data_IF_476891367545
#
_entry.id   IF_476891367545
#
_cell.length_a   1.000
_cell.length_b   1.000
_cell.length_c   1.000
_cell.angle_alpha   90.00
_cell.angle_beta   90.00
_cell.angle_gamma   90.00
#
_symmetry.space_group_name_H-M   'P 1'
#
loop_
_entity.id
_entity.type
_entity.pdbx_description
1 polymer ?
#
# COMPACT_ATOMS: atom_id res chain seq x y z
N UNK A 1 -9.51 -2.34 -3.45
CA UNK A 1 -8.60 -3.23 -2.93
C UNK A 1 -7.60 -2.96 -3.24
N UNK A 2 -6.57 -2.90 -2.00
CA UNK A 2 -5.14 -2.09 -2.47
C UNK A 2 -4.37 -3.20 -2.82
N UNK A 3 -4.21 -4.60 -2.64
CA UNK A 3 -3.44 -5.55 -2.93
C UNK A 3 -3.51 -6.16 -4.47
N UNK A 4 -4.94 -5.28 -5.09
CA UNK A 4 -4.91 -5.31 -6.49
C UNK A 4 -4.26 -4.58 -7.28
N UNK A 5 -3.60 -2.99 -6.70
CA UNK A 5 -2.46 -2.58 -7.59
C UNK A 5 -1.57 -3.16 -7.22
N UNK A 6 -0.93 -4.10 -6.46
CA UNK A 6 0.32 -4.76 -7.14
C UNK A 6 0.38 -5.44 -8.44
N UNK A 7 1.61 -5.40 -9.10
CA UNK A 7 2.26 -5.99 -9.95
C UNK A 7 2.62 -6.46 -10.33
N UNK A 8 1.83 -8.08 -10.00
CA UNK A 8 2.43 -9.76 -9.35
C UNK A 8 3.40 -10.28 -10.65
N UNK A 9 4.46 -10.41 -10.50
CA UNK A 9 5.22 -11.50 -11.69
C UNK A 9 5.84 -9.69 -12.22
N UNK A 10 6.13 -9.10 -12.06
CA UNK A 10 6.97 -8.26 -12.39
C UNK A 10 8.08 -7.79 -11.52
N UNK A 11 9.08 -6.85 -12.01
CA UNK A 11 10.04 -6.45 -10.99
C UNK A 11 9.54 -5.26 -10.05
N UNK A 12 8.97 -5.06 -9.96
CA UNK A 12 7.93 -4.19 -9.39
C UNK A 12 7.33 -4.51 -7.93
N UNK A 13 7.04 -6.01 -8.05
CA UNK A 13 6.23 -6.66 -7.42
C UNK A 13 6.72 -6.66 -5.84
N UNK A 14 8.02 -7.10 -5.55
CA UNK A 14 8.46 -6.65 -4.30
C UNK A 14 8.28 -4.94 -3.57
N UNK A 15 8.50 -3.82 -4.69
CA UNK A 15 8.33 -2.89 -4.43
C UNK A 15 6.86 -2.41 -3.77
N UNK A 16 5.91 -2.67 -5.10
CA UNK A 16 4.82 -2.66 -4.29
C UNK A 16 3.77 -3.41 -3.05
N UNK A 17 4.71 -4.44 -3.04
CA UNK A 17 3.97 -5.31 -1.17
C UNK A 17 4.94 -4.22 -0.35
N UNK A 18 5.78 -3.95 -0.65
CA UNK A 18 6.62 -3.11 0.55
C UNK A 18 6.37 -1.96 0.62
N UNK A 19 5.46 -1.36 -0.28
CA UNK A 19 4.95 0.19 -0.12
C UNK A 19 3.75 -0.16 0.60
N UNK A 20 2.96 -1.13 -0.01
CA UNK A 20 1.49 -1.47 0.72
C UNK A 20 1.82 -1.94 2.80
N UNK A 21 2.63 -2.44 2.77
CA UNK A 21 3.31 -3.20 4.12
C UNK A 21 3.42 -1.71 5.01
N UNK A 22 4.21 -0.74 4.43
CA UNK A 22 4.91 0.06 5.00
C UNK A 22 4.02 1.42 5.22
N UNK A 23 2.87 1.57 4.35
CA UNK A 23 1.90 2.35 4.49
C UNK A 23 1.01 1.54 5.73
N UNK A 24 0.44 0.88 5.66
CA UNK A 24 -0.05 0.03 6.90
C UNK A 24 0.79 -0.10 8.55
N UNK A 25 2.43 -0.23 8.23
CA UNK A 25 3.07 -0.18 10.01
C UNK A 25 3.38 1.49 10.45
N UNK A 26 3.36 2.36 9.48
CA UNK A 26 3.93 3.75 9.37
C UNK A 26 2.52 4.80 7.82
N UNK A 27 1.31 5.11 8.99
CA UNK A 27 0.16 5.34 8.36
C UNK A 27 0.61 7.26 8.34
N UNK A 28 1.39 6.99 9.57
CA UNK A 28 1.55 8.54 9.37
C UNK A 28 2.98 9.27 8.74
N UNK A 29 3.67 8.25 8.28
CA UNK A 29 5.02 8.54 7.31
C UNK A 29 6.34 9.13 8.52
N UNK A 30 5.98 8.91 9.51
CA UNK A 30 7.22 9.60 10.68
C UNK A 30 8.57 8.38 10.57
N UNK A 31 8.46 7.32 9.80
CA UNK A 31 9.83 6.27 9.36
C UNK A 31 9.61 4.86 10.33
N UNK A 32 9.90 4.10 10.05
CA UNK A 32 9.71 2.90 10.31
C UNK A 32 11.02 2.30 10.76
N UNK A 33 11.32 3.47 12.33
CA UNK A 33 12.24 3.09 12.82
C UNK A 33 12.46 2.07 14.44
N UNK A 34 11.02 1.71 14.66
CA UNK A 34 11.05 1.11 16.10
C UNK A 34 11.47 -0.27 15.79
N UNK A 35 12.18 -1.35 16.44
CA UNK A 35 12.35 -3.00 15.87
C UNK A 35 11.14 -3.71 16.10
N UNK A 36 10.12 -3.42 16.50
CA UNK A 36 8.69 -3.86 16.18
C UNK A 36 8.01 -3.79 15.01
N UNK A 37 8.13 -2.50 14.69
CA UNK A 37 7.92 -2.19 13.72
C UNK A 37 8.40 -2.06 12.11
N UNK A 38 9.26 -2.82 12.31
CA UNK A 38 10.25 -3.14 11.13
C UNK A 38 9.68 -4.40 11.05
N UNK A 39 9.73 -5.01 12.04
CA UNK A 39 9.29 -6.69 12.46
C UNK A 39 8.35 -7.13 11.78
N UNK A 40 7.16 -6.22 12.13
CA UNK A 40 5.69 -6.36 12.18
C UNK A 40 5.54 -6.23 10.54
N UNK A 41 6.62 -5.37 9.76
CA UNK A 41 6.58 -5.15 8.06
C UNK A 41 7.17 -5.79 7.30
N UNK A 42 8.33 -6.27 7.99
CA UNK A 42 8.29 -7.88 7.21
C UNK A 42 7.76 -9.53 7.14
N UNK A 43 6.78 -9.46 8.36
CA UNK A 43 5.79 -10.39 8.23
C UNK A 43 4.90 -10.18 7.59
N UNK A 44 4.47 -8.73 7.43
CA UNK A 44 3.08 -8.03 6.64
C UNK A 44 3.40 -8.32 4.76
N UNK A 45 5.06 -7.74 4.49
CA UNK A 45 5.19 -8.19 3.42
C UNK A 45 4.97 -9.44 3.28
N UNK A 46 5.71 -10.69 3.82
CA UNK A 46 5.50 -11.87 3.59
C UNK A 46 4.02 -12.64 3.61
N UNK A 47 3.04 -12.31 4.35
CA UNK A 47 1.46 -12.43 4.38
C UNK A 47 1.09 -12.05 3.01
N UNK A 48 0.97 -10.75 2.63
CA UNK A 48 0.54 -9.75 1.48
C UNK A 48 1.18 -11.35 0.33
N UNK A 49 2.00 -11.02 0.20
CA UNK A 49 2.54 -12.14 -0.47
C UNK A 49 2.18 -13.18 -0.62
N UNK A 50 2.01 -14.03 0.15
CA UNK A 50 1.64 -14.91 0.78
C UNK A 50 0.15 -15.35 -0.11
N UNK A 51 -0.63 -14.08 0.41
CA UNK A 51 -2.58 -14.35 -0.08
C UNK A 51 -2.39 -13.88 -1.13
N UNK A 52 -1.79 -12.99 -1.75
CA UNK A 52 -1.94 -12.54 -3.45
C UNK A 52 -1.35 -13.30 -4.14
N UNK A 53 -0.56 -14.68 -4.22
CA UNK A 53 -0.12 -15.35 -5.33
C UNK A 53 -1.24 -16.45 -4.33
N UNK A 54 -2.19 -17.08 -3.44
CA UNK A 54 -2.81 -17.97 -2.74
C UNK A 54 -3.86 -17.82 -3.95
N UNK A 55 -4.03 -16.54 -3.61
CA UNK A 55 -5.39 -15.90 -4.31
C UNK A 55 -5.59 -15.89 -6.05
N UNK A 56 -4.18 -15.42 -6.08
CA UNK A 56 -4.30 -15.73 -7.75
C UNK A 56 -4.10 -17.24 -8.58
N UNK A 57 -3.86 -18.02 -7.71
CA UNK A 57 -3.67 -19.68 -8.11
C UNK A 57 -5.52 -19.82 -8.25
N UNK A 58 -6.19 -19.65 -6.76
CA UNK A 58 -7.45 -19.36 -7.23
C UNK A 58 -8.18 -19.12 -8.03
N UNK A 59 -7.73 -18.08 -8.98
CA UNK A 59 -8.19 -17.23 -10.11
C UNK A 59 -8.89 -15.97 -9.46
N UNK A 60 -8.76 -15.54 -8.29
CA UNK A 60 -9.31 -14.18 -7.92
C UNK A 60 -8.64 -13.39 -7.38
N UNK A 61 -8.82 -12.10 -6.57
CA UNK A 61 -7.97 -11.55 -5.49
C UNK A 61 -8.07 -11.97 -4.66
N UNK A 62 -7.08 -11.20 -3.76
CA UNK A 62 -6.41 -11.27 -2.41
C UNK A 62 -6.93 -10.25 -1.80
N UNK A 63 -7.13 -10.15 -0.38
CA UNK A 63 -7.21 -8.65 0.42
C UNK A 63 -6.79 -8.34 1.19
N UNK A 64 -6.88 -7.55 2.02
CA UNK A 64 -5.65 -7.37 3.70
C UNK A 64 -6.49 -7.74 4.89
N UNK A 65 -8.25 -8.45 4.01
CA UNK A 65 -9.21 -8.67 5.11
C UNK A 65 -8.63 -10.31 4.81
N UNK A 66 -8.27 -11.08 4.16
CA UNK A 66 -7.74 -12.07 4.45
C UNK A 66 -6.28 -12.52 4.82
N UNK A 67 -5.27 -11.26 4.61
CA UNK A 67 -4.04 -11.48 5.00
C UNK A 67 -4.48 -11.26 6.98
N UNK A 68 -5.14 -10.24 7.42
CA UNK A 68 -5.73 -10.47 8.78
C UNK A 68 -6.35 -12.00 9.04
N UNK A 69 -6.88 -12.68 8.33
CA UNK A 69 -8.00 -13.84 8.41
C UNK A 69 -6.31 -14.69 8.50
N UNK A 70 -5.37 -14.84 7.80
CA UNK A 70 -4.15 -15.58 7.40
C UNK A 70 -3.71 -15.51 8.61
N UNK A 71 -3.19 -14.40 9.54
CA UNK A 71 -2.56 -14.08 10.29
C UNK A 71 -3.07 -14.56 11.57
N UNK A 72 -4.34 -14.70 11.40
CA UNK A 72 -4.98 -15.06 12.66
C UNK A 72 -5.88 -16.30 13.23
N UNK A 73 -5.84 -16.93 11.93
CA UNK A 73 -6.14 -18.12 11.59
C UNK A 73 -5.42 -19.52 12.73
N UNK A 74 -4.28 -19.76 12.88
CA UNK A 74 -3.33 -20.05 13.29
C UNK A 74 -2.30 -19.86 14.40
N UNK A 75 -1.90 -20.59 15.40
CA UNK A 75 -0.34 -20.53 15.62
C UNK A 75 0.68 -19.62 14.51
N UNK A 76 1.48 -19.23 15.12
CA UNK A 76 2.97 -18.54 13.88
C UNK A 76 3.52 -20.22 13.31
N UNK A 77 4.02 -20.87 14.03
CA UNK A 77 4.55 -21.89 13.59
C UNK A 77 4.27 -22.86 12.66
N UNK A 78 2.51 -23.23 12.73
CA UNK A 78 1.74 -23.80 11.92
C UNK A 78 1.55 -23.02 10.42
N UNK A 79 1.50 -21.37 10.56
CA UNK A 79 1.63 -20.95 9.58
C UNK A 79 2.61 -20.47 9.00
N UNK A 80 3.65 -20.16 9.16
CA UNK A 80 4.84 -20.68 8.85
C UNK A 80 4.97 -21.97 8.07
N UNK A 81 4.56 -22.84 8.73
CA UNK A 81 4.74 -24.04 8.28
C UNK A 81 3.86 -24.27 6.58
N UNK A 82 3.03 -23.93 6.83
CA UNK A 82 1.84 -23.93 5.70
C UNK A 82 2.56 -23.11 4.58
N UNK A 83 3.00 -21.67 4.67
CA UNK A 83 3.53 -21.18 3.63
C UNK A 83 4.66 -21.79 3.16
N UNK A 84 5.66 -22.24 3.68
CA UNK A 84 6.84 -22.95 3.11
C UNK A 84 6.10 -24.02 1.96
N UNK A 85 5.07 -24.72 2.43
CA UNK A 85 4.44 -25.93 1.82
C UNK A 85 3.07 -25.49 0.50
N UNK A 86 3.14 -24.33 0.63
CA UNK A 86 2.14 -23.28 -0.47
C UNK A 86 2.75 -23.52 -1.77
N UNK A 87 2.17 -23.85 -3.13
CA UNK A 87 2.57 -23.55 -4.17
C UNK A 87 2.57 -22.15 -4.77
N UNK A 88 3.35 -21.27 -4.88
CA UNK A 88 3.18 -20.04 -5.26
C UNK A 88 3.17 -19.88 -6.75
N UNK A 89 4.13 -20.60 -7.13
CA UNK A 89 4.38 -20.65 -8.56
C UNK A 89 3.25 -21.04 -9.23
N UNK A 90 2.70 -20.35 -10.66
CA UNK A 90 2.04 -21.03 -11.73
C UNK A 90 2.85 -21.52 -13.15
N UNK A 91 2.32 -22.37 -14.13
CA UNK A 91 2.78 -22.61 -15.21
C UNK A 91 3.26 -21.02 -16.06
N UNK A 92 4.54 -21.06 -16.31
CA UNK A 92 4.37 -19.70 -17.12
C UNK A 92 5.41 -18.40 -15.50
N UNK A 93 5.40 -18.88 -14.50
CA UNK A 93 6.27 -18.13 -13.58
C UNK A 93 7.69 -18.94 -13.33
N UNK A 94 8.43 -17.54 -13.10
CA UNK A 94 9.80 -18.03 -12.89
C UNK A 94 9.94 -16.99 -11.63
N UNK A 95 10.78 -17.56 -10.73
CA UNK A 95 11.09 -17.27 -9.27
C UNK A 95 12.68 -17.62 -9.29
N UNK A 96 13.51 -16.50 -8.97
CA UNK A 96 14.98 -16.76 -8.77
C UNK A 96 15.52 -16.97 -7.59
N UNK A 97 16.45 -17.67 -7.10
CA UNK A 97 16.83 -17.72 -5.65
C UNK A 97 17.94 -16.28 -5.77
N UNK A 98 18.85 -16.28 -4.43
CA UNK A 98 19.83 -15.02 -4.01
C UNK A 98 21.01 -14.90 -4.98
N UNK A 99 21.54 -15.98 -5.72
CA UNK A 99 22.72 -16.66 -6.41
C UNK A 99 22.16 -16.10 -7.93
N UNK A 100 20.70 -16.33 -8.34
CA UNK A 100 20.20 -15.58 -9.80
C UNK A 100 19.80 -16.97 -10.45
N UNK A 101 20.15 -18.02 -9.59
CA UNK A 101 19.19 -19.50 -10.44
C UNK A 101 18.18 -19.06 -10.68
N UNK A 102 17.84 -20.15 -11.86
CA UNK A 102 15.91 -20.36 -11.47
C UNK A 102 15.77 -21.65 -10.44
N UNK A 103 14.40 -20.85 -9.60
CA UNK A 103 14.56 -21.44 -7.92
C UNK A 103 13.73 -23.00 -8.96
N UNK A 104 13.52 -24.35 -8.28
CA UNK A 104 13.02 -24.72 -7.94
C UNK A 104 11.49 -25.13 -7.78
N UNK A 105 12.44 -24.79 -6.09
CA UNK A 105 11.29 -24.67 -5.11
C UNK A 105 9.64 -23.91 -5.20
N UNK A 106 8.30 -24.24 -5.26
CA UNK A 106 7.06 -23.76 -5.62
C UNK A 106 7.00 -22.29 -5.04
N UNK A 107 7.48 -22.56 -3.89
CA UNK A 107 7.15 -21.57 -2.90
C UNK A 107 7.85 -20.12 -2.97
N UNK A 108 7.40 -18.85 -3.09
CA UNK A 108 7.84 -17.58 -3.36
C UNK A 108 9.02 -17.00 -2.33
N UNK A 109 9.93 -16.80 -3.22
CA UNK A 109 11.15 -16.74 -2.37
C UNK A 109 11.40 -15.69 -0.60
N UNK A 110 10.06 -14.84 -1.15
CA UNK A 110 9.69 -13.80 -0.25
C UNK A 110 9.18 -14.17 1.00
N UNK A 111 8.22 -15.37 0.93
CA UNK A 111 7.38 -15.96 1.70
C UNK A 111 8.09 -16.92 2.21
N UNK A 112 8.76 -17.41 1.82
CA UNK A 112 10.10 -18.47 2.49
C UNK A 112 10.78 -17.92 3.37
N UNK A 113 11.42 -16.93 2.79
CA UNK A 113 12.30 -16.14 3.93
C UNK A 113 11.82 -16.16 5.16
N UNK A 114 10.43 -14.93 5.17
CA UNK A 114 9.82 -14.76 6.40
C UNK A 114 9.19 -15.53 6.70
N UNK A 115 9.05 -17.07 6.14
CA UNK A 115 8.45 -17.96 7.18
C UNK A 115 9.52 -18.27 7.83
N UNK A 116 10.75 -18.49 7.42
CA UNK A 116 11.88 -19.20 7.96
C UNK A 116 12.14 -17.92 9.11
N UNK A 117 12.36 -16.70 8.92
CA UNK A 117 12.62 -16.14 9.96
C UNK A 117 11.78 -16.24 11.37
N UNK A 118 10.35 -16.51 10.89
CA UNK A 118 9.23 -16.39 11.91
C UNK A 118 9.46 -17.60 12.93
N UNK A 119 9.88 -18.83 12.05
CA UNK A 119 10.48 -19.63 13.19
C UNK A 119 11.66 -20.08 13.56
N UNK A 120 12.39 -18.97 13.35
CA UNK A 120 13.92 -19.33 13.76
C UNK A 120 13.90 -18.05 14.86
N UNK A 121 12.83 -17.33 15.34
CA UNK A 121 12.79 -16.56 16.64
C UNK A 121 12.25 -17.40 17.72
N UNK A 122 12.61 -16.78 19.06
CA UNK A 122 12.64 -17.14 20.26
C UNK A 122 10.52 -16.91 20.24
N UNK A 123 9.75 -17.60 20.98
CA UNK A 123 8.55 -17.81 20.95
C UNK A 123 7.90 -16.91 21.17
N UNK A 124 8.21 -15.71 21.92
CA UNK A 124 7.94 -15.09 22.69
C UNK A 124 8.05 -13.29 21.62
N UNK A 125 8.92 -13.52 21.41
CA UNK A 125 9.56 -12.35 20.09
C UNK A 125 8.33 -12.42 19.07
N UNK A 126 8.55 -14.19 18.36
CA UNK A 126 7.35 -14.08 17.16
C UNK A 126 5.75 -13.77 17.60
N UNK A 127 5.46 -14.14 18.49
CA UNK A 127 3.77 -13.75 19.11
C UNK A 127 3.83 -12.12 19.45
N UNK A 128 4.99 -11.59 19.45
CA UNK A 128 5.19 -10.24 19.21
C UNK A 128 5.06 -9.61 18.57
N UNK A 129 5.81 -9.78 17.24
CA UNK A 129 5.68 -9.64 15.84
C UNK A 129 4.45 -9.51 15.58
N UNK A 130 3.88 -10.85 15.48
CA UNK A 130 2.51 -11.35 15.65
C UNK A 130 0.95 -10.46 15.68
N UNK A 131 1.60 -10.27 17.36
CA UNK A 131 0.53 -9.71 17.57
C UNK A 131 0.32 -8.09 17.24
N UNK A 132 1.37 -7.33 16.91
CA UNK A 132 2.22 -6.02 16.43
C UNK A 132 1.61 -6.00 14.75
N UNK A 133 1.63 -7.12 14.14
CA UNK A 133 0.76 -7.04 12.59
C UNK A 133 -0.54 -7.14 12.68
N UNK A 134 -1.27 -7.78 13.70
CA UNK A 134 -2.72 -7.78 13.87
C UNK A 134 -2.67 -6.66 14.01
N UNK A 135 -2.29 -6.14 14.63
CA UNK A 135 -2.74 -4.42 15.47
C UNK A 135 -2.73 -3.38 14.02
N UNK A 136 -1.80 -3.82 13.56
CA UNK A 136 -1.86 -2.64 12.13
C UNK A 136 -3.09 -2.75 11.11
N UNK A 137 -3.84 -4.69 10.96
CA UNK A 137 -4.75 -4.43 10.09
C UNK A 137 -5.92 -4.57 11.05
N UNK A 138 -6.23 -4.34 12.17
CA UNK A 138 -7.36 -3.69 13.19
C UNK A 138 -8.43 -3.36 12.42
N UNK A 139 -7.73 -2.41 11.40
CA UNK A 139 -9.34 -1.75 10.59
C UNK A 139 -10.57 -2.58 10.02
N UNK A 140 -9.28 -3.76 9.38
CA UNK A 140 -10.21 -5.18 8.09
C UNK A 140 -11.06 -5.99 9.34
N UNK A 141 -10.91 -6.07 10.39
CA UNK A 141 -12.00 -6.71 11.83
C UNK A 141 -13.34 -6.35 11.06
N UNK A 142 -13.65 -4.76 10.68
CA UNK A 142 -14.98 -4.09 10.65
C UNK A 142 -15.36 -5.12 9.07
N UNK A 143 -16.73 -5.73 9.54
CA UNK A 143 -16.98 -6.03 8.13
C UNK A 143 -17.56 -5.45 7.00
N UNK A 144 -17.77 -4.19 7.15
CA UNK A 144 -18.52 -3.27 5.96
C UNK A 144 -16.83 -3.06 5.27
N UNK A 145 -15.60 -2.76 5.82
CA UNK A 145 -14.14 -2.33 5.32
C UNK A 145 -14.12 -3.76 4.50
N UNK A 146 -14.22 -4.28 5.64
CA UNK A 146 -13.50 -5.74 4.56
C UNK A 146 -14.00 -6.36 3.96
N UNK A 147 -15.48 -6.14 3.24
CA UNK A 147 -16.19 -6.03 2.21
C UNK A 147 -15.76 -5.28 1.02
N UNK A 148 -15.63 -3.37 1.32
CA UNK A 148 -15.68 -2.79 0.31
C UNK A 148 -14.30 -2.81 0.03
N UNK A 149 -13.36 -3.66 0.43
CA UNK A 149 -11.81 -3.72 -0.28
C UNK A 149 -11.21 -4.88 -0.23
N UNK A 150 -12.77 -5.90 -0.73
CA UNK A 150 -12.58 -7.55 -1.00
C UNK A 150 -11.77 -7.49 -2.34
N UNK A 151 -12.39 -6.49 -3.27
CA UNK A 151 -12.79 -6.22 -4.98
C UNK A 151 -12.15 -5.06 -5.08
N UNK A 152 -12.06 -4.63 -6.68
CA UNK A 152 -11.94 -3.47 -7.14
C UNK A 152 -12.34 -3.15 -8.15
N UNK A 153 -13.64 -2.20 -8.53
CA UNK A 153 -14.24 -1.80 -9.34
C UNK A 153 -13.50 -1.12 -11.06
N UNK A 154 -12.72 -0.79 -10.48
CA UNK A 154 -11.61 -0.20 -11.07
C UNK A 154 -10.16 -0.26 -10.73
N UNK A 155 -9.29 0.26 -11.66
CA UNK A 155 -7.85 0.23 -11.28
C UNK A 155 -7.39 2.04 -11.23
N UNK A 156 -6.66 1.82 -9.99
CA UNK A 156 -5.95 4.01 -9.99
C UNK A 156 -5.70 4.34 -11.32
N UNK A 157 -5.43 3.45 -12.48
CA UNK A 157 -4.56 4.10 -13.72
C UNK A 157 -5.70 4.62 -14.40
N UNK A 158 -7.26 3.83 -14.27
CA UNK A 158 -8.43 4.44 -15.28
C UNK A 158 -8.69 5.16 -14.92
N UNK A 159 -8.24 6.01 -13.18
CA UNK A 159 -9.30 7.27 -13.53
C UNK A 159 -8.27 8.67 -14.45
N UNK A 160 -6.90 8.17 -14.89
CA UNK A 160 -6.20 8.94 -15.86
C UNK A 160 -6.55 8.67 -17.13
N UNK A 161 -6.91 7.11 -17.46
CA UNK A 161 -6.44 6.58 -19.02
C UNK A 161 -7.45 5.98 -19.51
N UNK A 162 -8.58 5.83 -19.12
CA UNK A 162 -9.96 5.67 -19.02
C UNK A 162 -10.68 6.34 -20.31
N UNK A 163 -11.13 5.73 -21.53
CA UNK A 163 -11.61 6.37 -22.34
C UNK A 163 -12.69 8.11 -22.24
N UNK A 164 -13.42 7.69 -21.05
CA UNK A 164 -14.00 8.61 -20.73
C UNK A 164 -13.68 8.94 -19.37
N UNK A 165 -13.52 10.84 -19.14
CA UNK A 165 -13.61 11.46 -18.02
C UNK A 165 -14.02 10.65 -16.88
N UNK A 166 -13.31 10.42 -15.80
CA UNK A 166 -13.72 9.72 -14.59
C UNK A 166 -13.74 10.49 -13.69
N UNK A 167 -15.00 10.61 -12.84
CA UNK A 167 -14.83 10.95 -11.21
C UNK A 167 -15.29 10.16 -9.93
N UNK A 168 -14.06 10.49 -9.38
CA UNK A 168 -14.21 9.53 -8.24
C UNK A 168 -14.71 10.42 -6.71
N UNK A 169 -15.47 9.48 -5.79
CA UNK A 169 -15.94 10.25 -4.65
C UNK A 169 -15.48 9.40 -3.74
N UNK A 170 -15.04 10.09 -2.81
CA UNK A 170 -14.45 9.33 -1.19
C UNK A 170 -15.08 9.84 -0.37
N UNK A 171 -16.51 9.32 -0.19
CA UNK A 171 -17.23 9.99 0.57
C UNK A 171 -17.00 9.28 2.41
N UNK A 172 -16.77 10.21 3.27
CA UNK A 172 -16.56 9.69 4.21
C UNK A 172 -17.48 10.40 5.32
N UNK A 173 -18.25 9.68 6.57
CA UNK A 173 -18.71 10.70 7.54
C UNK A 173 -18.23 11.16 8.64
N UNK A 174 -18.35 12.36 8.53
CA UNK A 174 -17.32 13.35 9.64
C UNK A 174 -16.81 12.13 11.09
N UNK A 175 -17.92 11.57 11.28
CA UNK A 175 -17.90 11.13 13.08
C UNK A 175 -16.88 9.24 12.73
N UNK A 176 -16.34 9.31 10.85
CA UNK A 176 -15.76 7.97 11.24
C UNK A 176 -14.60 8.32 10.70
N UNK A 177 -14.40 9.20 10.29
CA UNK A 177 -12.90 9.71 9.56
C UNK A 177 -11.51 9.32 10.34
N UNK A 178 -11.99 9.27 11.95
CA UNK A 178 -10.47 9.01 12.50
C UNK A 178 -10.31 7.55 12.27
N UNK A 179 -11.52 6.98 12.14
CA UNK A 179 -11.62 5.57 12.12
C UNK A 179 -10.97 4.68 10.78
N UNK A 180 -11.58 5.65 9.73
CA UNK A 180 -10.97 5.18 8.34
C UNK A 180 -10.21 5.65 7.42
N UNK A 181 -9.67 6.85 8.66
CA UNK A 181 -8.13 7.76 7.86
C UNK A 181 -7.19 6.52 7.39
N UNK A 182 -6.56 5.80 8.19
CA UNK A 182 -5.79 4.79 7.49
C UNK A 182 -6.16 4.43 6.34
N UNK A 183 -7.38 3.62 5.88
CA UNK A 183 -7.62 3.36 5.00
C UNK A 183 -7.56 4.36 3.41
N UNK A 184 -8.11 5.63 3.40
CA UNK A 184 -7.62 6.80 2.83
C UNK A 184 -6.47 7.17 2.59
N UNK A 185 -5.63 7.51 3.32
CA UNK A 185 -4.08 7.45 3.45
C UNK A 185 -3.26 6.66 2.37
N UNK A 186 -3.87 5.06 2.89
CA UNK A 186 -2.97 3.96 2.01
C UNK A 186 -3.94 4.29 0.29
N UNK A 187 -5.01 4.70 0.17
CA UNK A 187 -5.65 4.48 -1.34
C UNK A 187 -4.74 5.81 -2.13
N UNK A 188 -5.21 7.40 -1.30
CA UNK A 188 -4.10 8.52 -1.78
C UNK A 188 -2.57 8.21 -1.53
N UNK A 189 -1.58 7.72 -1.18
CA UNK A 189 -0.79 7.05 -1.02
C UNK A 189 0.37 6.39 -2.30
N UNK A 190 -0.87 5.08 -2.09
CA UNK A 190 -1.09 4.08 -3.71
C UNK A 190 -1.49 4.94 -5.15
N UNK A 191 -2.21 5.90 -4.94
CA UNK A 191 -2.45 6.93 -5.97
C UNK A 191 -1.46 7.44 -6.39
N UNK A 192 -0.53 8.14 -5.36
CA UNK A 192 0.90 8.68 -5.66
C UNK A 192 1.59 8.12 -6.41
N UNK A 193 1.99 6.75 -5.56
CA UNK A 193 2.74 5.37 -6.30
C UNK A 193 2.75 5.11 -7.81
N UNK A 194 1.62 5.30 -7.87
CA UNK A 194 0.85 4.41 -9.40
C UNK A 194 0.33 5.39 -10.51
N UNK A 195 0.30 6.55 -10.14
CA UNK A 195 -0.08 7.74 -11.41
C UNK A 195 1.12 9.01 -11.33
N UNK A 196 2.67 8.44 -10.71
CA UNK A 196 3.71 9.00 -10.76
C UNK A 196 4.75 7.99 -11.08
N UNK A 197 4.77 7.22 -11.71
CA UNK A 197 5.82 6.22 -12.21
C UNK A 197 6.96 6.88 -12.72
N UNK A 198 8.21 6.23 -12.95
CA UNK A 198 9.36 7.08 -13.66
C UNK A 198 8.53 7.62 -15.30
N UNK A 199 9.72 8.71 -15.04
CA UNK A 199 9.20 9.72 -16.74
C UNK A 199 9.87 8.99 -17.41
N UNK A 200 9.59 8.68 -18.59
CA UNK A 200 9.77 8.85 -19.86
C UNK A 200 10.17 10.16 -20.76
N UNK A 201 11.61 10.36 -21.39
CA UNK A 201 11.71 11.30 -22.35
C UNK A 201 11.32 11.01 -23.56
N UNK A 202 10.33 11.79 -24.12
CA UNK A 202 10.15 11.22 -25.31
C UNK A 202 10.53 12.41 -26.46
N UNK A 203 11.49 12.70 -27.63
CA UNK A 203 12.06 13.96 -28.22
C UNK A 203 12.08 14.96 -27.49
N UNK A 204 13.36 14.82 -26.11
CA UNK A 204 13.35 16.04 -25.08
C UNK A 204 12.49 16.65 -24.12
N UNK A 205 11.26 15.79 -24.44
CA UNK A 205 10.29 16.38 -23.49
C UNK A 205 9.79 15.35 -22.31
N UNK A 206 9.35 15.94 -21.31
CA UNK A 206 8.75 14.67 -19.80
C UNK A 206 7.33 14.57 -20.42
N UNK A 207 6.63 13.96 -20.68
CA UNK A 207 4.97 13.71 -21.19
C UNK A 207 4.34 12.62 -20.62
N UNK A 208 3.51 12.98 -19.61
CA UNK A 208 2.82 12.25 -18.59
C UNK A 208 2.09 11.30 -19.80
N UNK A 209 1.95 9.76 -19.29
CA UNK A 209 1.91 8.84 -20.20
C UNK A 209 0.10 8.97 -19.72
N UNK A 210 -0.40 9.57 -19.68
CA UNK A 210 -2.07 9.55 -19.57
C UNK A 210 -2.62 10.32 -20.37
N UNK A 211 -4.46 9.91 -20.68
CA UNK A 211 -4.96 10.56 -21.39
C UNK A 211 -5.62 11.70 -21.01
N UNK A 212 -6.21 11.60 -19.59
CA UNK A 212 -6.79 13.17 -19.08
C UNK A 212 -5.18 13.27 -17.93
N UNK A 213 -5.86 14.75 -17.37
CA UNK A 213 -5.90 14.93 -16.22
C UNK A 213 -6.02 15.26 -14.80
N UNK A 214 -5.77 14.76 -13.92
CA UNK A 214 -5.97 15.03 -12.90
C UNK A 214 -6.45 15.77 -11.88
N UNK A 215 -7.59 16.05 -11.18
CA UNK A 215 -7.68 17.30 -10.21
C UNK A 215 -8.22 16.62 -8.79
N UNK A 216 -7.17 16.62 -8.01
CA UNK A 216 -7.34 16.19 -6.74
C UNK A 216 -8.00 17.22 -6.11
N UNK A 217 -9.45 17.33 -5.20
CA UNK A 217 -10.09 18.10 -4.66
C UNK A 217 -10.05 17.12 -3.36
N UNK A 218 -9.27 17.65 -2.38
CA UNK A 218 -9.38 17.52 -1.02
C UNK A 218 -9.89 18.20 0.16
N UNK A 219 -11.07 18.09 0.36
CA UNK A 219 -11.85 18.72 1.55
C UNK A 219 -11.13 18.99 2.58
N UNK A 220 -11.22 19.41 4.16
CA UNK A 220 -10.52 19.59 5.11
C UNK A 220 -9.06 18.43 4.92
N UNK A 221 -8.77 18.64 4.06
CA UNK A 221 -7.21 18.29 4.02
C UNK A 221 -6.19 18.29 5.23
N UNK A 222 -6.68 19.06 6.27
CA UNK A 222 -5.44 18.67 7.18
C UNK A 222 -6.28 17.64 8.27
N UNK A 223 -7.47 17.20 7.94
CA UNK A 223 -8.14 15.74 8.78
C UNK A 223 -7.42 14.45 8.92
N UNK A 224 -6.69 14.52 7.56
CA UNK A 224 -5.92 13.56 7.03
C UNK A 224 -4.79 13.21 7.99
N UNK A 225 -4.44 14.21 9.01
CA UNK A 225 -3.01 14.45 8.95
C UNK A 225 -1.81 14.38 8.35
N UNK A 226 -0.68 14.14 8.98
CA UNK A 226 0.53 14.34 7.70
C UNK A 226 0.41 13.09 6.74
N UNK A 227 0.59 13.75 5.41
CA UNK A 227 0.89 12.86 4.83
C UNK A 227 2.17 13.02 3.85
N UNK A 228 3.36 12.25 4.29
CA UNK A 228 4.50 12.86 3.97
C UNK A 228 5.21 12.47 2.33
N UNK A 229 4.43 11.30 2.09
CA UNK A 229 4.58 11.64 0.70
C UNK A 229 3.98 12.14 -0.01
N UNK A 230 2.61 12.46 0.41
CA UNK A 230 1.60 13.88 -0.84
C UNK A 230 2.34 15.01 -0.21
N UNK A 231 3.52 15.31 0.79
CA UNK A 231 3.74 16.69 1.18
C UNK A 231 5.00 16.49 -0.26
N UNK A 232 6.12 16.00 -0.35
CA UNK A 232 7.59 15.65 -0.83
C UNK A 232 6.58 15.79 -2.79
N UNK A 233 5.69 14.85 -2.93
CA UNK A 233 5.25 14.62 -4.04
C UNK A 233 4.51 15.79 -4.99
N UNK A 234 3.58 16.68 -3.76
CA UNK A 234 3.09 18.17 -4.11
C UNK A 234 3.91 18.32 -5.32
N UNK A 235 5.33 18.86 -5.04
CA UNK A 235 5.91 20.07 -6.01
C UNK A 235 6.62 19.61 -7.47
N UNK A 236 6.25 17.86 -7.70
CA UNK A 236 6.19 17.70 -8.65
C UNK A 236 5.08 16.94 -9.69
N UNK A 237 3.71 17.52 -8.88
CA UNK A 237 2.20 16.81 -9.64
C UNK A 237 1.78 17.13 -11.13
N UNK A 238 2.48 18.29 -11.65
CA UNK A 238 2.44 19.48 -12.29
C UNK A 238 3.33 18.70 -13.59
N UNK A 239 4.23 17.52 -13.42
CA UNK A 239 5.05 16.62 -14.27
C UNK A 239 4.10 15.73 -14.72
N UNK A 240 3.16 14.98 -14.21
CA UNK A 240 2.33 13.93 -14.23
C UNK A 240 0.95 14.63 -14.61
N UNK A 241 0.51 16.01 -14.98
CA UNK A 241 -0.92 16.21 -15.53
C UNK A 241 -2.12 16.66 -14.08
N UNK A 242 -1.46 16.22 -12.65
CA UNK A 242 -1.89 16.52 -11.59
C UNK A 242 -1.54 17.76 -11.28
N UNK A 243 -3.39 18.12 -10.50
CA UNK A 243 -3.34 19.23 -10.02
C UNK A 243 -4.01 18.73 -8.19
N UNK A 244 -3.38 19.64 -7.64
CA UNK A 244 -4.39 19.46 -6.10
C UNK A 244 -5.13 20.37 -5.82
N UNK A 245 -6.03 20.76 -5.22
CA UNK A 245 -6.97 21.81 -4.62
C UNK A 245 -6.98 21.24 -3.19
N UNK A 246 -6.53 21.80 -2.37
CA UNK A 246 -6.44 21.67 -0.96
C UNK A 246 -6.95 22.34 -0.14
N UNK A 247 -8.65 22.29 0.58
CA UNK A 247 -8.95 22.98 1.18
C UNK A 247 -9.05 22.78 2.75
N UNK A 248 -8.49 23.98 3.33
CA UNK A 248 -8.46 24.18 5.05
C UNK A 248 -9.37 25.11 5.48
N UNK A 249 -9.56 25.37 6.75
CA UNK A 249 -10.65 26.09 7.16
C UNK A 249 -9.69 27.42 7.98
N UNK A 250 -8.10 27.20 8.41
CA UNK A 250 -7.47 28.24 8.46
C UNK A 250 -6.11 27.61 8.39
N UNK A 251 -4.70 28.66 8.36
CA UNK A 251 -3.40 28.00 8.46
C UNK A 251 -2.99 26.93 9.41
N UNK A 252 -3.60 27.33 10.82
CA UNK A 252 -3.14 26.72 11.73
C UNK A 252 -3.66 25.56 11.80
N UNK A 253 -5.15 24.69 11.10
CA UNK A 253 -4.82 23.72 11.11
C UNK A 253 -3.96 22.42 10.25
N UNK A 254 -3.39 23.22 9.23
CA UNK A 254 -2.32 23.18 8.24
C UNK A 254 -1.09 22.77 9.56
N UNK A 255 -0.60 23.67 9.96
CA UNK A 255 0.31 24.25 11.02
C UNK A 255 0.32 23.12 12.06
N UNK A 256 -0.56 22.58 12.25
CA UNK A 256 -0.94 21.54 13.58
C UNK A 256 -0.36 19.81 12.87
N UNK A 257 -1.10 19.77 11.64
CA UNK A 257 -0.79 18.67 10.82
C UNK A 257 0.57 17.97 10.23
N UNK A 258 1.24 19.19 9.88
CA UNK A 258 2.36 19.19 9.11
C UNK A 258 3.75 19.74 9.82
N UNK A 259 3.41 20.84 10.88
CA UNK A 259 4.30 21.89 10.98
C UNK A 259 4.38 22.71 10.75
N UNK A 260 4.92 23.96 11.34
CA UNK A 260 5.26 25.31 11.11
C UNK A 260 6.35 25.48 9.74
N UNK A 261 7.21 24.78 9.58
CA UNK A 261 7.90 24.58 8.42
C UNK A 261 7.91 23.35 6.98
N UNK A 262 5.91 23.50 7.08
CA UNK A 262 5.38 22.79 6.07
C UNK A 262 6.37 23.37 4.31
N UNK A 263 5.67 22.19 3.82
CA UNK A 263 6.21 23.08 2.01
C UNK A 263 4.94 22.89 1.43
N UNK A 264 3.68 22.52 1.82
CA UNK A 264 2.84 22.67 1.15
C UNK A 264 1.87 23.93 0.59
N UNK A 265 2.26 24.80 1.35
CA UNK A 265 1.93 26.10 1.52
C UNK A 265 2.91 27.27 0.40
N UNK A 266 4.60 26.47 0.05
CA UNK A 266 4.81 27.03 -1.21
C UNK A 266 4.99 26.34 -2.42
N UNK A 267 4.47 25.19 -2.22
CA UNK A 267 4.13 24.45 -3.69
C UNK A 267 2.95 24.91 -4.17
N UNK A 268 2.03 25.69 -3.21
CA UNK A 268 0.48 25.92 -4.13
C UNK A 268 0.61 27.26 -4.79
N UNK A 269 0.17 27.17 -5.99
CA UNK A 269 0.46 28.63 -6.81
C UNK A 269 -0.86 29.88 -6.16
N UNK A 270 -1.49 29.38 -6.13
CA UNK A 270 -2.67 30.19 -5.35
C UNK A 270 -2.81 29.59 -3.79
N UNK A 271 -3.13 30.75 -3.33
CA UNK A 271 -3.26 30.24 -1.62
C UNK A 271 -4.46 31.67 -0.92
#
# INVERSE_FOLDING_TARGET
NPLEEIRIGTVYETGDVMNVATLLVDPDGKGVEGHWEQTARSLLIGAITHVVYKARNEGRSGSLGEVLHELTSCGYQQMAGEWKQTAHKRDGDTFYDADGSVRENPCHPVVEQVANEMMNRAEEEASSVLSTAVAKLGLYTDPVVKRNTAHSDFRIRDIMDSDASVSLYLVLNPTNIQRLKPLVRLFLSQLIFILMPEMEFHGGQMKAPYRHRLLLLLDEFPALGKLGIFEQALAYFGGWNIKAYLICQDKAQLDAAYGKDESITSNCHVT
#
